data_IF_522253636909
#
_entry.id   IF_522253636909
#
_cell.length_a   1.000
_cell.length_b   1.000
_cell.length_c   1.000
_cell.angle_alpha   90.00
_cell.angle_beta   90.00
_cell.angle_gamma   90.00
#
_symmetry.space_group_name_H-M   'P 1'
#
loop_
_entity.id
_entity.type
_entity.pdbx_description
1 polymer ?
#
# COMPACT_ATOMS: atom_id res chain seq x y z
N UNK A 1 -12.67 9.41 -27.05
CA UNK A 1 -13.57 10.05 -27.01
C UNK A 1 -13.35 11.51 -26.34
N UNK A 2 -14.02 12.64 -27.32
CA UNK A 2 -13.94 13.96 -26.90
C UNK A 2 -14.79 13.92 -25.88
N UNK A 3 -13.99 14.51 -24.77
CA UNK A 3 -15.10 14.82 -23.22
C UNK A 3 -15.71 16.20 -23.82
N UNK A 4 -17.07 16.20 -23.69
CA UNK A 4 -17.56 17.42 -23.81
C UNK A 4 -17.52 18.54 -23.14
N UNK A 5 -16.38 18.69 -22.39
CA UNK A 5 -15.32 20.05 -21.30
C UNK A 5 -16.16 19.29 -20.19
N UNK A 6 -16.67 18.22 -20.02
CA UNK A 6 -17.14 17.84 -18.64
C UNK A 6 -15.80 17.23 -17.67
N UNK A 7 -15.74 17.82 -16.37
CA UNK A 7 -14.70 17.25 -15.41
C UNK A 7 -15.24 15.57 -14.73
N UNK A 8 -14.19 14.69 -14.84
CA UNK A 8 -14.24 13.84 -14.31
C UNK A 8 -14.65 13.82 -12.75
N UNK A 9 -15.38 12.87 -11.87
CA UNK A 9 -15.97 12.79 -10.28
C UNK A 9 -15.16 11.62 -10.11
N UNK A 10 -14.79 10.81 -10.29
CA UNK A 10 -13.61 9.84 -9.80
C UNK A 10 -12.84 9.08 -10.60
N UNK A 11 -11.99 8.47 -10.25
CA UNK A 11 -10.38 8.12 -11.55
C UNK A 11 -10.22 6.42 -10.47
N UNK A 12 -10.26 5.69 -11.10
CA UNK A 12 -10.22 4.31 -11.19
C UNK A 12 -8.57 4.15 -11.70
N UNK A 13 -7.47 4.30 -11.22
CA UNK A 13 -5.90 3.78 -11.27
C UNK A 13 -5.54 2.34 -11.18
N UNK A 14 -5.47 1.58 -12.26
CA UNK A 14 -4.44 0.59 -12.53
C UNK A 14 -2.61 0.44 -12.71
N UNK A 15 -1.69 0.46 -12.20
CA UNK A 15 -0.53 1.04 -12.00
C UNK A 15 0.61 -0.24 -11.80
N UNK A 16 1.37 -0.18 -12.71
CA UNK A 16 2.48 -1.18 -12.87
C UNK A 16 3.13 -1.19 -11.32
N UNK A 17 3.34 -2.41 -10.62
CA UNK A 17 4.07 -2.53 -9.20
C UNK A 17 5.54 -1.90 -9.28
N UNK A 18 5.94 -2.16 -10.23
CA UNK A 18 7.59 -1.73 -10.41
C UNK A 18 7.07 0.23 -10.74
N UNK A 19 6.63 0.90 -11.10
CA UNK A 19 6.32 2.16 -10.94
C UNK A 19 6.36 3.04 -9.09
N UNK A 20 7.01 4.07 -9.37
CA UNK A 20 7.43 4.42 -7.79
C UNK A 20 6.38 4.96 -7.52
N UNK A 21 5.32 3.96 -6.41
CA UNK A 21 4.35 4.06 -5.78
C UNK A 21 3.65 5.37 -5.34
N UNK A 22 5.01 6.14 -4.45
CA UNK A 22 5.05 7.15 -3.81
C UNK A 22 5.09 8.52 -4.30
N UNK A 23 6.13 8.57 -5.89
CA UNK A 23 6.12 9.44 -6.62
C UNK A 23 4.48 9.50 -7.46
N UNK A 24 4.07 8.45 -7.71
CA UNK A 24 2.92 8.36 -8.22
C UNK A 24 1.38 8.90 -7.67
N UNK A 25 1.35 8.71 -6.05
CA UNK A 25 0.42 8.95 -5.46
C UNK A 25 0.89 10.32 -5.07
N UNK A 26 2.08 11.47 -5.29
CA UNK A 26 2.06 12.44 -4.93
C UNK A 26 2.03 13.59 -6.09
N UNK A 27 2.49 13.05 -7.17
CA UNK A 27 1.87 13.61 -8.59
C UNK A 27 0.42 13.04 -8.90
N UNK A 28 -0.53 12.18 -8.18
CA UNK A 28 -1.80 12.47 -8.55
C UNK A 28 -2.69 13.62 -7.50
N UNK A 29 -2.31 13.47 -5.91
CA UNK A 29 -2.48 14.34 -5.12
C UNK A 29 -2.52 16.24 -5.90
N UNK A 30 -1.34 16.03 -6.61
CA UNK A 30 -0.67 17.62 -6.55
C UNK A 30 -1.62 18.09 -7.72
N UNK A 31 -1.86 16.74 -8.92
CA UNK A 31 -2.37 16.96 -10.67
C UNK A 31 -3.91 17.10 -10.64
N UNK A 32 -4.76 16.08 -9.64
CA UNK A 32 -5.74 15.11 -9.85
C UNK A 32 -6.67 16.10 -8.75
N UNK A 33 -7.66 16.55 -9.29
CA UNK A 33 -8.91 18.00 -8.37
C UNK A 33 -9.91 16.56 -8.15
N UNK A 34 -9.99 15.47 -7.98
CA UNK A 34 -11.24 14.46 -7.89
C UNK A 34 -10.48 13.12 -7.44
N UNK A 35 -11.03 12.77 -6.35
CA UNK A 35 -11.13 11.59 -5.86
C UNK A 35 -10.27 9.77 -6.67
N UNK A 36 -9.07 9.60 -6.24
CA UNK A 36 -8.58 8.48 -7.15
C UNK A 36 -8.77 7.02 -6.13
N UNK A 37 -8.78 5.95 -6.79
CA UNK A 37 -8.64 4.90 -6.03
C UNK A 37 -8.24 4.03 -7.08
N UNK A 38 -7.47 2.96 -6.52
CA UNK A 38 -6.92 2.00 -7.57
C UNK A 38 -5.49 1.07 -6.47
N UNK A 39 -4.83 0.63 -7.46
CA UNK A 39 -3.87 -0.46 -6.82
C UNK A 39 -2.70 -0.83 -7.47
N UNK A 40 -1.94 -1.51 -8.00
CA UNK A 40 -0.75 -1.58 -8.30
C UNK A 40 -1.00 -3.31 -8.70
N UNK A 41 -0.62 -3.39 -9.88
CA UNK A 41 -0.79 -4.88 -10.65
C UNK A 41 0.58 -5.52 -10.15
N UNK A 42 0.17 -6.43 -9.50
CA UNK A 42 0.83 -7.93 -9.46
C UNK A 42 0.87 -8.97 -10.27
N UNK A 43 1.63 -9.63 -10.24
CA UNK A 43 1.77 -11.15 -11.00
C UNK A 43 1.63 -12.04 -9.75
N UNK A 44 2.50 -13.31 -9.87
CA UNK A 44 2.35 -13.98 -8.64
C UNK A 44 3.30 -13.06 -7.62
N UNK A 45 3.83 -14.24 -6.33
CA UNK A 45 5.20 -13.67 -5.39
C UNK A 45 5.94 -13.36 -5.91
N UNK A 46 6.44 -13.81 -7.12
CA UNK A 46 7.74 -13.43 -7.88
C UNK A 46 8.19 -12.07 -8.27
N UNK A 47 6.86 -11.34 -8.24
CA UNK A 47 6.63 -9.75 -8.77
C UNK A 47 7.55 -9.58 -10.08
N UNK A 48 7.50 -10.54 -11.00
CA UNK A 48 8.00 -10.22 -12.42
C UNK A 48 7.34 -9.91 -13.28
N UNK A 49 6.64 -10.63 -13.91
CA UNK A 49 5.64 -9.89 -15.04
C UNK A 49 4.22 -9.62 -14.32
N UNK A 50 4.16 -8.37 -14.77
CA UNK A 50 2.97 -7.22 -14.20
C UNK A 50 2.49 -7.38 -15.55
N UNK A 51 1.02 -7.05 -16.02
CA UNK A 51 0.19 -6.97 -16.90
C UNK A 51 -0.55 -5.92 -16.89
N UNK A 52 -1.15 -4.97 -17.45
CA UNK A 52 -2.15 -4.10 -17.32
C UNK A 52 -3.01 -4.22 -18.45
N UNK A 53 -4.20 -5.12 -18.35
CA UNK A 53 -5.54 -5.20 -19.37
C UNK A 53 -6.15 -4.03 -19.78
N UNK A 54 -6.16 -3.55 -21.24
CA UNK A 54 -7.39 -2.77 -21.22
C UNK A 54 -8.19 -3.32 -22.23
N UNK A 55 -9.49 -2.90 -22.88
CA UNK A 55 -10.13 -2.85 -23.99
C UNK A 55 -9.73 -3.46 -25.24
N UNK A 56 -8.42 -2.98 -25.68
CA UNK A 56 -7.24 -2.99 -26.79
C UNK A 56 -5.99 -2.97 -26.57
N UNK A 57 -5.22 -3.20 -25.51
CA UNK A 57 -4.00 -3.40 -25.24
C UNK A 57 -3.62 -3.80 -24.23
N UNK A 58 -2.79 -4.20 -23.85
CA UNK A 58 -1.87 -4.95 -22.72
C UNK A 58 -0.69 -4.11 -22.74
N UNK A 59 -0.38 -3.64 -21.32
CA UNK A 59 0.23 -2.64 -20.96
C UNK A 59 1.34 -3.02 -19.97
N UNK A 60 2.25 -3.30 -20.63
CA UNK A 60 3.41 -3.49 -19.53
C UNK A 60 4.64 -2.09 -19.11
N UNK A 61 4.83 -2.31 -17.81
CA UNK A 61 5.74 -1.13 -17.36
C UNK A 61 4.68 0.05 -17.76
N UNK A 62 3.61 0.22 -16.83
CA UNK A 62 2.80 1.95 -17.55
C UNK A 62 1.35 1.60 -16.24
N UNK A 63 0.62 2.21 -16.83
CA UNK A 63 -0.28 2.47 -15.65
C UNK A 63 -2.00 2.53 -16.84
N UNK A 64 -3.42 2.76 -16.42
CA UNK A 64 -4.59 2.90 -17.10
C UNK A 64 -5.16 3.46 -16.36
N UNK A 65 -5.61 4.48 -16.72
CA UNK A 65 -6.50 5.20 -15.98
C UNK A 65 -8.35 5.20 -16.73
N UNK A 66 -9.27 4.43 -15.68
CA UNK A 66 -10.68 4.94 -15.91
C UNK A 66 -11.20 6.05 -15.00
N UNK A 67 -11.69 7.00 -16.15
CA UNK A 67 -12.79 8.08 -15.77
C UNK A 67 -13.91 8.04 -15.64
N UNK A 68 -14.49 8.88 -14.37
CA UNK A 68 -15.98 8.62 -14.47
C UNK A 68 -16.14 9.95 -14.35
N UNK A 69 -17.41 9.89 -15.33
CA UNK A 69 -18.00 11.03 -15.39
C UNK A 69 -19.41 11.51 -15.26
N UNK A 70 -19.98 12.99 -14.77
CA UNK A 70 -21.28 12.96 -14.65
C UNK A 70 -20.97 13.05 -12.69
N UNK A 71 -22.87 12.80 -12.45
CA UNK A 71 -23.19 13.26 -11.48
C UNK A 71 -22.88 11.93 -10.48
N UNK A 72 -21.99 11.12 -10.32
CA UNK A 72 -22.00 9.70 -9.46
C UNK A 72 -22.24 9.94 -8.08
N UNK A 73 -23.03 9.78 -7.43
CA UNK A 73 -22.62 9.35 -5.85
C UNK A 73 -21.74 8.45 -5.59
N UNK A 74 -20.77 8.88 -4.72
CA UNK A 74 -19.62 7.54 -4.07
C UNK A 74 -19.27 8.12 -2.88
N UNK A 75 -19.29 6.96 -2.11
CA UNK A 75 -18.47 7.01 -1.23
C UNK A 75 -17.23 6.04 -1.08
N UNK A 76 -16.13 6.56 -0.33
CA UNK A 76 -14.45 5.79 -0.74
C UNK A 76 -14.38 5.17 1.27
N UNK A 77 -14.35 3.97 1.51
CA UNK A 77 -13.91 3.48 2.82
C UNK A 77 -12.99 2.46 2.29
N UNK A 78 -12.20 3.14 3.33
CA UNK A 78 -10.56 2.25 3.63
C UNK A 78 -10.18 1.45 4.91
N UNK A 79 -10.87 0.26 4.82
CA UNK A 79 -10.03 -0.54 6.05
C UNK A 79 -9.07 -1.94 5.90
N UNK A 80 -8.71 -2.17 6.58
CA UNK A 80 -7.39 -3.26 7.04
C UNK A 80 -7.70 -3.93 8.56
N UNK A 81 -7.25 -5.35 8.37
CA UNK A 81 -7.00 -5.88 9.60
C UNK A 81 -6.09 -6.02 10.52
N UNK A 82 -5.10 -5.26 10.15
CA UNK A 82 -3.41 -5.15 10.57
C UNK A 82 -3.92 -5.62 11.82
N UNK A 83 -2.76 -6.55 12.37
CA UNK A 83 -3.03 -6.26 14.05
C UNK A 83 -1.78 -6.00 14.41
N UNK A 84 -1.35 -4.63 14.63
CA UNK A 84 -0.09 -4.48 15.04
C UNK A 84 0.29 -5.22 16.40
N UNK A 85 1.84 -5.38 16.57
CA UNK A 85 2.37 -6.48 17.84
C UNK A 85 3.53 -5.95 17.67
N UNK A 86 3.76 -6.52 19.06
CA UNK A 86 5.43 -6.00 19.57
C UNK A 86 5.53 -4.31 19.59
N UNK A 87 6.63 -4.19 19.82
CA UNK A 87 6.96 -2.78 19.90
C UNK A 87 7.41 -2.12 18.87
N UNK A 88 7.30 -1.00 18.75
CA UNK A 88 7.58 0.20 17.59
C UNK A 88 9.10 0.29 17.86
N UNK A 89 9.73 0.53 16.57
CA UNK A 89 11.15 1.23 16.80
C UNK A 89 11.33 2.07 15.31
N UNK A 90 12.55 3.30 15.42
CA UNK A 90 12.52 4.28 14.38
C UNK A 90 13.61 3.87 13.66
N UNK A 91 13.34 3.89 12.24
CA UNK A 91 14.11 3.69 11.34
C UNK A 91 15.16 4.76 10.70
N UNK A 92 16.58 4.10 11.72
CA UNK A 92 17.42 4.57 11.61
C UNK A 92 18.56 4.79 10.20
N UNK A 93 18.38 4.09 9.56
CA UNK A 93 19.11 3.40 8.34
C UNK A 93 18.12 3.08 7.51
N UNK A 94 18.48 3.47 5.45
CA UNK A 94 17.57 3.19 4.37
C UNK A 94 18.78 3.32 3.30
N UNK A 95 18.75 2.41 2.25
CA UNK A 95 19.20 2.51 1.04
C UNK A 95 18.17 2.32 -0.29
N UNK A 96 17.51 3.59 -0.39
CA UNK A 96 16.49 3.30 -1.35
C UNK A 96 15.19 2.80 -0.93
N UNK A 97 15.11 2.01 -1.68
CA UNK A 97 13.56 1.11 -1.31
C UNK A 97 14.04 0.19 0.17
N UNK A 98 15.19 -0.29 0.27
CA UNK A 98 15.91 -1.06 1.52
C UNK A 98 15.88 0.00 2.78
N UNK A 99 15.20 -0.63 3.67
CA UNK A 99 15.37 -0.72 5.27
C UNK A 99 16.16 -1.36 6.00
N UNK A 100 17.70 -0.63 6.53
CA UNK A 100 18.93 -1.76 6.72
C UNK A 100 18.73 -1.63 8.27
N UNK A 101 18.38 -0.67 9.17
CA UNK A 101 17.98 -0.40 10.52
C UNK A 101 16.80 -0.18 11.20
N UNK A 102 16.65 -0.51 11.83
CA UNK A 102 15.39 -0.59 12.85
C UNK A 102 15.41 -0.30 14.37
N UNK A 103 15.30 0.44 15.21
CA UNK A 103 15.41 0.45 16.71
C UNK A 103 16.57 -0.19 17.24
N UNK A 104 17.85 -0.03 17.03
CA UNK A 104 19.30 -0.55 17.16
C UNK A 104 19.95 -1.22 16.62
N UNK A 105 18.74 -2.54 15.97
CA UNK A 105 19.28 -4.08 14.92
C UNK A 105 18.87 -3.23 13.56
N UNK A 106 19.01 -4.85 12.53
CA UNK A 106 18.85 -4.59 11.50
C UNK A 106 17.43 -4.91 11.13
N UNK A 107 17.11 -4.40 9.81
CA UNK A 107 15.61 -4.45 10.12
C UNK A 107 14.87 -6.25 9.81
N UNK A 108 15.60 -6.88 9.57
CA UNK A 108 15.19 -8.35 9.34
C UNK A 108 15.09 -9.27 11.04
N UNK A 109 15.98 -8.42 11.94
CA UNK A 109 16.21 -9.03 13.35
C UNK A 109 15.33 -8.08 13.82
N UNK A 110 14.56 -6.74 13.40
CA UNK A 110 13.76 -6.41 14.02
C UNK A 110 12.21 -7.15 14.01
N UNK A 111 12.19 -7.52 12.97
CA UNK A 111 11.19 -8.39 12.62
C UNK A 111 10.99 -9.33 13.62
N UNK A 112 12.11 -10.55 13.50
CA UNK A 112 12.31 -11.74 13.99
C UNK A 112 12.31 -11.26 15.54
N UNK A 113 12.40 -10.08 16.19
CA UNK A 113 12.56 -9.89 17.78
C UNK A 113 10.95 -9.62 18.00
N UNK A 114 10.02 -9.12 16.77
CA UNK A 114 8.62 -8.46 17.79
C UNK A 114 7.67 -9.71 17.26
N UNK A 115 7.85 -10.53 16.14
CA UNK A 115 6.80 -11.67 15.88
C UNK A 115 7.50 -12.77 16.33
N UNK A 116 8.60 -12.99 17.09
CA UNK A 116 8.97 -13.93 18.05
C UNK A 116 9.84 -15.15 17.36
N UNK A 117 9.56 -15.11 15.71
CA UNK A 117 10.19 -16.16 14.39
C UNK A 117 10.89 -15.67 13.03
N UNK A 118 12.01 -15.98 12.95
CA UNK A 118 12.64 -15.79 11.98
C UNK A 118 11.71 -15.38 10.71
N UNK A 119 11.36 -14.40 9.85
CA UNK A 119 10.87 -14.19 8.45
C UNK A 119 11.00 -15.14 7.67
N UNK A 120 10.17 -15.70 7.10
CA UNK A 120 10.12 -16.33 5.64
C UNK A 120 9.69 -15.35 4.23
N UNK A 121 11.17 -15.42 3.58
CA UNK A 121 10.83 -15.43 2.22
C UNK A 121 9.23 -15.19 1.52
N UNK A 122 8.64 -16.17 1.84
CA UNK A 122 7.40 -16.64 1.58
C UNK A 122 6.12 -15.68 2.27
N UNK A 123 6.44 -14.83 3.21
CA UNK A 123 5.47 -14.40 4.32
C UNK A 123 5.64 -13.20 3.73
N UNK A 124 3.93 -12.90 3.16
CA UNK A 124 3.18 -11.87 2.36
C UNK A 124 2.56 -11.32 3.85
N UNK A 125 2.41 -11.71 5.15
CA UNK A 125 1.38 -11.50 5.91
C UNK A 125 2.09 -10.67 7.26
N UNK A 126 2.93 -10.43 6.95
CA UNK A 126 4.12 -9.48 7.68
C UNK A 126 4.55 -8.06 6.64
N UNK A 127 3.71 -7.08 7.42
CA UNK A 127 3.95 -5.55 7.31
C UNK A 127 4.11 -5.18 8.25
N UNK A 128 4.66 -3.83 7.70
CA UNK A 128 4.94 -2.65 8.49
C UNK A 128 4.19 -1.51 8.78
N UNK A 129 3.80 -1.13 9.67
CA UNK A 129 2.95 -0.02 10.17
C UNK A 129 4.30 1.25 10.00
N UNK A 130 4.28 2.22 8.81
CA UNK A 130 5.03 3.65 9.08
C UNK A 130 4.14 4.43 9.72
N UNK A 131 4.62 5.26 11.13
CA UNK A 131 4.23 6.37 11.26
C UNK A 131 4.81 7.66 11.26
N UNK A 132 4.43 8.77 10.12
CA UNK A 132 5.37 9.63 9.79
C UNK A 132 4.60 11.35 9.72
N UNK A 133 5.29 11.89 9.84
CA UNK A 133 4.69 13.53 9.76
C UNK A 133 4.47 13.93 11.15
N UNK A 134 4.81 15.46 11.33
CA UNK A 134 3.84 16.01 12.61
C UNK A 134 2.79 16.39 12.62
N UNK A 135 2.12 16.22 11.63
CA UNK A 135 0.55 16.22 12.09
C UNK A 135 -0.20 15.47 12.84
N UNK A 136 -1.11 15.90 12.97
CA UNK A 136 -2.45 15.28 14.17
C UNK A 136 -3.65 15.33 13.72
N UNK A 137 -4.05 13.75 13.25
CA UNK A 137 -3.13 12.57 13.67
C UNK A 137 -2.47 12.76 12.92
N UNK A 138 -0.96 11.72 13.19
CA UNK A 138 0.21 11.30 12.41
C UNK A 138 -0.35 10.75 11.51
N UNK A 139 0.45 10.62 10.18
CA UNK A 139 -0.06 9.90 8.68
C UNK A 139 0.56 8.36 8.95
N UNK A 140 -0.33 7.48 8.76
CA UNK A 140 -0.13 6.16 8.98
C UNK A 140 -0.21 5.43 7.33
N UNK A 141 0.87 4.64 7.10
CA UNK A 141 0.93 3.94 5.68
C UNK A 141 1.55 2.60 6.04
N UNK A 142 0.59 1.41 5.61
CA UNK A 142 1.39 0.29 5.65
C UNK A 142 2.33 0.38 4.21
N UNK A 143 3.41 -0.99 4.79
CA UNK A 143 4.48 -0.70 4.19
C UNK A 143 4.73 -2.19 3.28
N UNK A 144 4.53 -2.98 2.49
CA UNK A 144 4.52 -4.31 2.40
C UNK A 144 6.33 -4.70 1.76
N UNK A 145 6.64 -5.37 2.58
CA UNK A 145 7.77 -6.42 2.12
C UNK A 145 7.89 -7.04 0.96
N UNK A 146 9.03 -6.89 0.44
CA UNK A 146 8.87 -7.50 -1.03
C UNK A 146 10.08 -9.26 -0.32
N UNK A 147 9.42 -10.01 -0.96
CA UNK A 147 10.09 -11.67 -0.51
C UNK A 147 11.37 -11.29 -1.45
N UNK A 148 12.17 -11.48 -0.96
CA UNK A 148 13.97 -11.73 -1.43
C UNK A 148 14.52 -12.74 -0.87
N UNK A 149 15.50 -13.34 -1.44
CA UNK A 149 16.67 -14.37 -0.85
C UNK A 149 17.97 -13.15 -0.26
N UNK A 150 17.63 -13.15 0.72
CA UNK A 150 18.05 -12.57 1.94
C UNK A 150 19.56 -12.62 1.69
N UNK A 151 20.57 -12.05 0.81
CA UNK A 151 21.78 -12.14 0.64
C UNK A 151 22.43 -11.33 1.37
N UNK A 152 22.39 -12.37 2.95
CA UNK A 152 23.66 -11.67 3.60
C UNK A 152 23.34 -10.12 4.63
N UNK A 153 22.91 -9.69 4.34
CA UNK A 153 22.67 -7.93 4.23
C UNK A 153 21.91 -7.43 5.83
N UNK A 154 20.88 -8.39 6.02
CA UNK A 154 19.76 -8.89 6.86
C UNK A 154 18.92 -6.69 6.79
N UNK A 155 18.96 -6.53 5.61
CA UNK A 155 17.99 -5.01 5.36
C UNK A 155 16.62 -5.84 4.35
N UNK A 156 15.70 -4.92 4.95
CA UNK A 156 13.94 -5.20 4.15
C UNK A 156 14.01 -4.06 2.90
N UNK A 157 13.69 -5.22 2.05
CA UNK A 157 13.45 -4.31 0.67
C UNK A 157 11.87 -4.10 0.74
N UNK A 158 11.57 -3.14 0.85
CA UNK A 158 9.97 -2.49 0.59
C UNK A 158 9.26 -2.22 -0.54
N UNK A 159 7.72 -2.23 -0.76
CA UNK A 159 7.72 -1.71 -2.51
C UNK A 159 7.37 -0.08 -2.24
N UNK A 160 7.55 0.56 -1.22
CA UNK A 160 7.56 1.45 -1.10
C UNK A 160 8.75 2.21 0.45
N UNK A 161 9.51 2.84 -0.09
CA UNK A 161 10.69 3.31 1.46
C UNK A 161 9.86 3.79 2.08
N UNK A 162 10.64 4.03 3.59
CA UNK A 162 10.14 4.57 5.01
C UNK A 162 11.65 5.29 5.18
N UNK A 163 11.35 6.86 5.18
CA UNK A 163 12.09 7.85 5.10
C UNK A 163 12.31 7.23 6.85
N UNK A 164 14.09 8.07 7.17
CA UNK A 164 15.16 7.81 8.28
C UNK A 164 14.04 8.80 9.42
N UNK A 165 14.05 8.28 10.53
CA UNK A 165 13.33 9.06 11.59
C UNK A 165 11.94 8.49 12.23
N UNK A 166 11.08 8.00 11.10
CA UNK A 166 9.93 7.43 10.71
C UNK A 166 10.23 6.69 11.95
N UNK A 167 8.40 6.70 12.52
CA UNK A 167 8.28 5.36 13.62
C UNK A 167 7.42 4.24 13.25
N UNK A 168 8.01 3.33 12.83
CA UNK A 168 7.58 1.76 12.99
C UNK A 168 7.06 0.93 13.46
N UNK A 169 6.02 -0.04 13.07
CA UNK A 169 5.43 -1.63 14.02
C UNK A 169 5.49 -2.59 12.95
N UNK A 170 5.65 -3.43 13.55
CA UNK A 170 5.52 -5.09 12.80
C UNK A 170 3.85 -5.30 13.39
N UNK A 171 2.82 -5.58 12.10
CA UNK A 171 2.01 -5.77 11.40
C UNK A 171 1.68 -6.81 11.40
N UNK A 172 0.77 -7.84 11.46
CA UNK A 172 0.28 -9.01 10.65
C UNK A 172 -1.31 -8.78 10.17
N UNK A 173 -1.33 -9.38 8.87
CA UNK A 173 -2.50 -9.51 8.04
C UNK A 173 -2.90 -11.09 8.66
N UNK A 174 -4.35 -10.39 9.08
CA UNK A 174 -5.32 -11.99 9.01
C UNK A 174 -5.78 -12.35 7.68
N UNK A 175 -6.02 -13.26 6.99
CA UNK A 175 -6.48 -13.13 5.64
C UNK A 175 -8.48 -13.63 6.16
N UNK A 176 -8.69 -13.99 7.41
CA UNK A 176 -10.04 -14.52 7.66
C UNK A 176 -10.33 -12.87 8.21
N UNK A 177 -9.83 -11.95 9.15
CA UNK A 177 -10.37 -11.01 9.46
C UNK A 177 -10.42 -9.99 8.34
N UNK A 178 -9.84 -10.34 7.10
CA UNK A 178 -10.52 -9.13 5.98
C UNK A 178 -11.80 -9.29 5.85
N UNK A 179 -12.46 -10.82 5.39
CA UNK A 179 -13.77 -10.96 5.12
C UNK A 179 -15.05 -10.18 6.21
N UNK A 180 -14.22 -10.56 7.13
CA UNK A 180 -14.98 -9.99 8.55
C UNK A 180 -15.46 -8.41 8.38
N UNK A 181 -13.96 -7.75 8.29
CA UNK A 181 -13.87 -6.13 7.69
C UNK A 181 -14.90 -5.81 7.04
N UNK A 182 -14.71 -6.66 5.33
CA UNK A 182 -15.35 -5.82 4.40
C UNK A 182 -17.15 -6.20 4.60
N UNK A 183 -17.60 -6.84 5.46
CA UNK A 183 -18.75 -7.39 5.53
C UNK A 183 -19.37 -6.08 6.39
N UNK A 184 -18.34 -5.95 7.59
CA UNK A 184 -18.73 -5.08 8.95
C UNK A 184 -18.55 -3.13 8.10
N UNK A 185 -17.61 -3.23 7.07
CA UNK A 185 -17.96 -1.53 6.34
C UNK A 185 -18.73 -1.53 5.36
N UNK A 186 -19.41 -2.78 4.66
CA UNK A 186 -20.87 -2.77 3.79
C UNK A 186 -21.63 -2.53 4.28
N UNK A 187 -22.35 -2.98 5.55
CA UNK A 187 -23.10 -3.00 6.68
C UNK A 187 -22.96 -1.21 7.16
N UNK A 188 -22.16 -0.78 7.82
CA UNK A 188 -21.90 0.44 8.26
C UNK A 188 -22.27 1.20 6.91
N UNK A 189 -22.04 1.17 5.78
CA UNK A 189 -22.14 2.38 4.51
C UNK A 189 -23.81 1.62 4.20
N UNK A 190 -24.45 0.61 4.54
CA UNK A 190 -26.38 0.40 3.92
C UNK A 190 -26.70 1.06 5.33
N UNK A 191 -26.47 1.60 6.58
CA UNK A 191 -26.81 2.02 7.40
C UNK A 191 -27.14 3.30 7.51
N UNK A 192 -26.19 3.89 6.83
CA UNK A 192 -25.93 5.41 6.16
C UNK A 192 -27.40 5.82 5.40
N UNK A 193 -28.11 4.80 5.13
CA UNK A 193 -28.75 5.26 3.90
C UNK A 193 -28.49 5.15 2.26
N UNK A 194 -27.24 5.63 2.16
CA UNK A 194 -26.79 6.15 0.97
C UNK A 194 -27.13 4.40 -0.02
N UNK A 195 -27.91 4.16 -1.09
CA UNK A 195 -27.63 3.19 -1.84
C UNK A 195 -26.92 3.20 -2.90
N UNK A 196 -25.91 2.42 -3.17
CA UNK A 196 -25.23 2.11 -3.81
C UNK A 196 -25.50 2.72 -5.18
#
# INVERSE_FOLDING_TARGET
QANDGRQPCLAFVAADFRINAQELEQFMQEHIPYPVIGGLANDDMFMRNCSIYTNRRIIEKGMALLLAYGPLNHSLSVGNTLRCIGHSGYVEAVDGQQVCRIGGVTASRFIERETGRPMLHTDISVVLLEVSGPEMPPVKRLRSIIPEDHHGDQSLRLICGIPVGSQTQVCLADPTDLLDNVEAIAEAEKATGRRP
#
